data_IF_669300491827
#
_entry.id   IF_669300491827
#
_cell.length_a   1.000
_cell.length_b   1.000
_cell.length_c   1.000
_cell.angle_alpha   90.00
_cell.angle_beta   90.00
_cell.angle_gamma   90.00
#
_symmetry.space_group_name_H-M   'P 1'
#
loop_
_entity.id
_entity.type
_entity.pdbx_description
1 polymer ?
#
# COMPACT_ATOMS: atom_id res chain seq x y z
N UNK A 1 39.80 28.66 21.08
CA UNK A 1 39.91 29.45 19.90
C UNK A 1 38.18 29.70 19.70
N UNK A 2 37.76 28.77 20.09
CA UNK A 2 35.71 29.86 19.82
C UNK A 2 35.25 30.55 20.44
N UNK A 3 35.44 31.18 21.88
CA UNK A 3 34.94 32.37 22.24
C UNK A 3 34.95 33.47 22.00
N UNK A 4 36.39 34.11 20.86
CA UNK A 4 36.49 34.94 20.12
C UNK A 4 35.68 35.59 19.45
N UNK A 5 34.78 34.41 18.42
CA UNK A 5 34.35 34.39 17.22
C UNK A 5 32.63 35.32 17.76
N UNK A 6 32.37 34.55 18.80
CA UNK A 6 31.34 35.00 19.26
C UNK A 6 31.23 36.21 20.35
N UNK A 7 31.90 36.46 20.82
CA UNK A 7 31.90 37.92 21.40
C UNK A 7 32.14 38.77 19.97
N UNK A 8 32.86 38.60 18.87
CA UNK A 8 32.75 39.34 18.11
C UNK A 8 31.13 39.42 16.80
N UNK A 9 30.79 38.33 17.35
CA UNK A 9 29.14 38.10 16.57
C UNK A 9 28.18 38.92 17.43
N UNK A 10 28.33 38.62 18.78
CA UNK A 10 27.38 39.64 20.35
C UNK A 10 28.05 41.34 19.66
N UNK A 11 29.23 41.80 19.83
CA UNK A 11 29.43 42.78 19.44
C UNK A 11 28.52 43.38 17.99
N UNK A 12 28.52 42.90 17.11
CA UNK A 12 27.74 42.94 15.67
C UNK A 12 26.70 43.05 15.68
N UNK A 13 26.13 41.95 17.14
CA UNK A 13 24.16 42.08 16.59
C UNK A 13 23.87 43.46 17.73
N UNK A 14 24.93 43.43 18.65
CA UNK A 14 24.43 44.66 19.94
C UNK A 14 24.47 46.30 18.66
N UNK A 15 25.71 46.18 18.20
CA UNK A 15 25.77 47.60 16.71
C UNK A 15 24.53 47.51 15.66
N UNK A 16 23.58 46.06 15.19
CA UNK A 16 22.90 46.36 14.43
C UNK A 16 21.68 46.47 15.24
N UNK A 17 21.11 46.21 16.45
CA UNK A 17 20.19 46.43 17.27
C UNK A 17 20.04 48.07 17.01
N UNK A 18 21.41 48.20 18.34
CA UNK A 18 21.18 49.54 18.35
C UNK A 18 20.86 50.87 17.25
N UNK A 19 21.93 50.46 15.89
CA UNK A 19 21.67 51.21 14.61
C UNK A 19 20.13 50.85 14.06
N UNK A 20 19.33 49.89 14.19
CA UNK A 20 17.66 49.77 14.26
C UNK A 20 16.80 50.45 14.49
N UNK A 21 17.04 50.29 16.22
CA UNK A 21 16.18 51.45 17.06
C UNK A 21 16.38 52.66 17.24
N UNK A 22 17.96 53.13 16.52
CA UNK A 22 17.78 54.56 16.39
C UNK A 22 17.70 54.72 14.90
N UNK A 23 18.01 54.46 13.87
CA UNK A 23 17.06 54.64 13.08
C UNK A 23 15.40 54.66 12.91
N UNK A 24 15.08 54.30 13.44
CA UNK A 24 13.56 54.21 13.77
C UNK A 24 13.21 55.32 14.56
N UNK A 25 13.39 55.47 15.51
CA UNK A 25 13.17 56.96 16.34
C UNK A 25 13.58 58.00 15.97
N UNK A 26 14.91 57.88 15.02
CA UNK A 26 15.15 59.04 14.31
C UNK A 26 14.37 59.65 12.74
N UNK A 27 13.41 58.46 12.34
CA UNK A 27 12.80 58.41 11.29
C UNK A 27 11.23 59.03 11.55
N UNK A 28 10.45 58.53 13.15
CA UNK A 28 10.29 58.72 13.70
C UNK A 28 9.61 60.18 14.10
N UNK A 29 10.88 60.79 15.03
CA UNK A 29 11.00 62.37 15.38
C UNK A 29 10.93 63.08 13.76
N UNK A 30 11.04 62.59 12.64
CA UNK A 30 11.21 63.41 11.48
C UNK A 30 9.80 63.46 10.77
N UNK A 31 8.90 62.76 11.23
CA UNK A 31 8.06 62.01 10.26
C UNK A 31 8.22 61.02 9.30
N UNK A 32 9.15 61.04 8.88
CA UNK A 32 9.71 59.79 7.55
C UNK A 32 8.70 58.70 7.87
N UNK A 33 9.05 58.01 6.99
CA UNK A 33 8.50 56.27 6.67
C UNK A 33 9.57 55.46 7.85
N UNK A 34 8.46 54.66 8.82
CA UNK A 34 9.77 54.01 9.80
C UNK A 34 10.23 52.92 9.12
N UNK A 35 11.30 52.19 9.22
CA UNK A 35 12.31 51.41 8.65
C UNK A 35 12.41 50.46 9.12
N UNK A 36 12.92 49.12 8.46
CA UNK A 36 12.82 47.63 9.73
C UNK A 36 11.68 47.35 10.19
N UNK A 37 10.52 47.10 9.39
CA UNK A 37 9.82 46.85 10.50
C UNK A 37 9.84 45.34 10.92
N UNK A 38 10.49 44.59 9.86
CA UNK A 38 11.20 43.28 9.39
C UNK A 38 11.63 42.83 10.73
N UNK A 39 12.90 43.41 11.51
CA UNK A 39 13.18 42.94 12.41
C UNK A 39 13.41 43.61 14.01
N UNK A 40 12.52 44.75 13.64
CA UNK A 40 12.89 45.86 14.54
C UNK A 40 12.53 45.23 16.06
N UNK A 41 11.19 44.33 15.94
CA UNK A 41 10.83 43.63 17.17
C UNK A 41 12.01 42.70 17.64
N UNK A 42 12.63 42.17 17.25
CA UNK A 42 13.92 41.39 17.35
C UNK A 42 14.86 41.91 18.28
N UNK A 43 15.06 42.92 17.73
CA UNK A 43 16.55 43.98 17.82
C UNK A 43 15.97 44.55 19.54
N UNK A 44 14.48 44.75 19.37
CA UNK A 44 14.39 45.27 20.91
C UNK A 44 13.86 44.06 21.91
N UNK A 45 13.36 43.10 21.82
CA UNK A 45 13.38 42.08 22.38
C UNK A 45 14.96 41.99 22.97
N UNK A 46 15.90 41.90 22.19
CA UNK A 46 16.96 41.50 22.01
C UNK A 46 18.14 42.30 23.43
N UNK A 47 17.48 43.65 22.95
CA UNK A 47 18.12 45.01 23.43
C UNK A 47 17.61 44.54 25.05
N UNK A 48 16.48 44.45 25.72
CA UNK A 48 15.77 43.88 26.57
C UNK A 48 16.17 43.00 27.71
N UNK A 49 17.33 42.08 26.70
CA UNK A 49 17.38 41.09 27.34
C UNK A 49 18.98 41.83 28.07
N UNK A 50 19.62 41.07 29.16
CA UNK A 50 20.62 41.67 30.06
C UNK A 50 22.18 40.69 29.46
N UNK A 51 22.98 41.42 29.77
CA UNK A 51 24.46 41.15 29.38
C UNK A 51 24.74 39.65 29.10
N UNK A 52 24.11 39.27 30.02
CA UNK A 52 24.68 37.53 30.73
C UNK A 52 23.44 36.72 29.54
N UNK A 53 22.29 37.13 29.56
CA UNK A 53 21.37 36.71 29.07
C UNK A 53 21.40 36.57 27.02
N UNK A 54 22.34 37.62 27.13
CA UNK A 54 22.64 37.67 25.28
C UNK A 54 23.60 36.62 25.17
N UNK A 55 24.60 36.60 25.98
CA UNK A 55 25.54 35.70 25.59
C UNK A 55 24.58 34.27 25.81
N UNK A 56 24.20 33.76 26.62
CA UNK A 56 23.67 32.52 26.75
C UNK A 56 22.60 32.26 25.07
N UNK A 57 22.02 33.24 25.19
CA UNK A 57 21.08 33.39 24.13
C UNK A 57 21.96 32.80 22.54
N UNK A 58 23.16 34.01 22.60
CA UNK A 58 24.49 33.43 21.33
C UNK A 58 24.84 31.75 21.56
N UNK A 59 24.73 31.37 22.53
CA UNK A 59 25.92 29.91 23.11
C UNK A 59 24.53 28.92 22.71
N UNK A 60 23.46 29.58 22.77
CA UNK A 60 22.22 28.44 22.41
C UNK A 60 21.97 28.35 20.90
N UNK A 61 22.20 29.35 20.12
CA UNK A 61 22.26 28.87 18.40
C UNK A 61 23.47 28.31 17.86
N UNK A 62 22.99 28.13 17.29
CA UNK A 62 23.89 26.98 16.40
C UNK A 62 23.19 27.10 14.63
N UNK A 63 23.78 27.85 13.79
CA UNK A 63 24.04 27.98 12.33
C UNK A 63 24.72 26.94 11.73
N UNK A 64 23.76 25.60 10.83
CA UNK A 64 24.34 24.77 10.08
C UNK A 64 23.51 25.64 8.63
N UNK A 65 24.69 26.06 7.86
CA UNK A 65 24.89 26.24 6.61
C UNK A 65 24.44 25.51 5.55
N UNK A 66 23.64 25.19 4.47
CA UNK A 66 23.40 24.29 3.33
C UNK A 66 22.53 23.07 3.95
N UNK A 67 22.19 23.29 5.24
CA UNK A 67 20.90 22.23 5.73
C UNK A 67 19.39 22.44 5.08
N UNK A 68 18.79 21.11 4.96
CA UNK A 68 17.47 21.24 4.40
C UNK A 68 16.59 21.48 5.40
N UNK A 69 15.44 22.16 5.23
CA UNK A 69 14.37 22.80 5.99
C UNK A 69 13.11 21.63 6.41
N UNK A 70 12.31 21.59 7.25
CA UNK A 70 11.21 20.68 6.92
C UNK A 70 10.26 20.62 5.93
N UNK A 71 10.21 21.80 5.52
CA UNK A 71 9.25 21.73 4.36
C UNK A 71 10.20 20.72 2.80
N UNK A 72 11.27 21.14 2.65
CA UNK A 72 11.93 20.70 1.58
C UNK A 72 12.52 19.24 1.88
N UNK A 73 12.37 18.90 3.41
CA UNK A 73 13.71 16.96 3.65
C UNK A 73 12.57 16.82 2.84
N UNK A 74 11.17 16.00 2.19
CA UNK A 74 11.09 15.35 1.68
C UNK A 74 11.57 14.95 0.37
N UNK A 75 11.71 16.03 -0.82
CA UNK A 75 12.47 16.32 -1.87
C UNK A 75 13.74 15.72 -1.60
N UNK A 76 14.30 16.50 -0.52
CA UNK A 76 15.98 15.71 -0.36
C UNK A 76 16.01 14.13 -0.16
N UNK A 77 15.09 13.76 0.68
CA UNK A 77 14.98 12.27 0.84
C UNK A 77 14.89 11.43 -0.24
N UNK A 78 14.07 11.97 -0.87
CA UNK A 78 13.39 11.37 -2.35
C UNK A 78 14.66 11.10 -3.40
N UNK A 79 15.00 12.48 -3.49
CA UNK A 79 16.78 12.46 -4.24
C UNK A 79 17.23 10.92 -3.93
N UNK A 80 17.66 10.66 -2.87
CA UNK A 80 18.78 9.86 -2.42
C UNK A 80 18.12 8.31 -3.06
N UNK A 81 16.93 8.48 -3.24
CA UNK A 81 16.15 7.18 -3.84
C UNK A 81 16.11 7.24 -4.99
N UNK A 82 16.77 8.05 -5.98
CA UNK A 82 16.03 7.89 -7.09
C UNK A 82 16.50 6.53 -7.72
N UNK A 83 17.97 6.53 -8.07
CA UNK A 83 18.43 5.19 -8.33
C UNK A 83 17.96 3.85 -7.46
N UNK A 84 17.33 3.98 -6.55
CA UNK A 84 17.21 2.77 -5.91
C UNK A 84 15.27 2.36 -6.14
N UNK A 85 14.35 3.21 -6.04
CA UNK A 85 13.13 3.42 -6.22
C UNK A 85 12.51 3.65 -7.64
N UNK A 86 11.40 2.85 -8.14
CA UNK A 86 10.80 3.34 -9.49
C UNK A 86 9.85 4.45 -9.19
N UNK A 87 9.93 5.12 -10.22
CA UNK A 87 9.13 6.68 -9.85
C UNK A 87 7.39 6.39 -9.26
N UNK A 88 7.16 5.56 -10.06
CA UNK A 88 5.81 4.88 -9.37
C UNK A 88 5.68 5.41 -7.91
N UNK A 89 6.59 4.24 -7.46
CA UNK A 89 6.71 3.96 -5.78
C UNK A 89 6.90 4.78 -4.62
N UNK A 90 8.17 5.48 -5.47
CA UNK A 90 9.26 6.54 -4.79
C UNK A 90 8.66 7.39 -3.72
N UNK A 91 7.66 7.89 -4.30
CA UNK A 91 6.62 9.04 -3.08
C UNK A 91 6.03 8.68 -1.94
N UNK A 92 5.70 7.38 -1.99
CA UNK A 92 5.22 6.74 -0.80
C UNK A 92 6.03 5.97 0.11
N UNK A 93 6.96 5.38 -0.40
CA UNK A 93 7.98 5.10 0.21
C UNK A 93 8.91 6.05 1.17
N UNK A 94 8.79 7.34 0.24
CA UNK A 94 9.82 8.50 0.87
C UNK A 94 8.60 9.59 2.01
N UNK A 95 7.65 9.28 1.78
CA UNK A 95 6.63 9.89 2.92
C UNK A 95 6.37 8.89 4.32
N UNK A 96 6.06 7.15 3.72
CA UNK A 96 6.01 6.58 5.25
C UNK A 96 7.38 6.84 5.76
N UNK A 97 8.09 6.71 5.46
CA UNK A 97 9.84 6.90 6.11
C UNK A 97 9.66 8.20 6.84
N UNK A 98 9.44 9.06 6.40
CA UNK A 98 9.34 10.36 6.52
C UNK A 98 8.45 10.21 8.42
N UNK A 99 7.22 9.89 8.01
CA UNK A 99 6.16 9.75 8.97
C UNK A 99 6.56 8.90 10.34
N UNK A 100 7.21 7.66 9.79
CA UNK A 100 8.20 6.61 10.76
C UNK A 100 9.19 7.09 11.33
N UNK A 101 9.96 8.02 10.94
CA UNK A 101 10.78 9.14 11.53
C UNK A 101 10.64 9.64 12.30
N UNK A 102 9.23 10.82 12.00
CA UNK A 102 8.64 12.08 12.60
C UNK A 102 8.07 10.89 13.95
N UNK A 103 7.26 10.02 13.77
CA UNK A 103 6.92 9.06 15.01
C UNK A 103 8.35 9.45 16.10
N UNK A 104 9.31 8.65 15.60
CA UNK A 104 10.76 7.82 16.70
C UNK A 104 11.38 9.05 17.41
N UNK A 105 11.39 10.39 16.20
CA UNK A 105 11.73 11.64 16.97
C UNK A 105 11.04 12.43 17.98
N UNK A 106 9.46 12.12 18.04
CA UNK A 106 8.56 12.44 18.63
C UNK A 106 8.50 11.61 20.06
N UNK A 107 8.72 10.18 19.94
CA UNK A 107 8.51 9.54 21.27
C UNK A 107 10.21 9.72 21.83
N UNK A 108 10.81 9.99 21.20
CA UNK A 108 12.10 10.06 21.89
C UNK A 108 11.76 11.37 22.43
N UNK A 109 11.38 12.73 22.17
CA UNK A 109 11.21 13.99 22.95
C UNK A 109 10.90 13.77 24.28
N UNK A 110 9.18 13.09 23.81
CA UNK A 110 8.56 13.04 25.77
C UNK A 110 9.82 11.50 26.24
N UNK A 111 10.74 10.97 26.14
CA UNK A 111 11.30 10.07 27.01
C UNK A 111 10.63 8.39 26.78
N UNK A 112 10.03 8.57 25.81
CA UNK A 112 9.09 6.92 25.57
C UNK A 112 10.74 6.38 24.93
N UNK A 113 11.64 6.49 24.27
CA UNK A 113 12.58 5.61 23.59
C UNK A 113 13.90 6.80 23.92
N UNK A 114 14.83 5.86 23.53
CA UNK A 114 16.19 6.48 23.26
C UNK A 114 16.30 7.48 22.44
N UNK A 115 17.12 8.38 22.63
CA UNK A 115 17.34 9.68 21.44
C UNK A 115 17.85 9.09 20.32
N UNK A 116 18.53 8.22 20.22
CA UNK A 116 19.52 7.77 18.91
C UNK A 116 17.91 6.78 18.35
N UNK A 117 18.56 6.77 16.96
CA UNK A 117 17.93 6.02 16.08
C UNK A 117 18.83 5.17 15.42
N UNK A 118 19.03 3.88 15.58
CA UNK A 118 20.36 3.23 14.86
C UNK A 118 20.05 3.31 13.31
N UNK A 119 20.93 2.92 12.64
CA UNK A 119 21.49 2.36 11.48
C UNK A 119 20.71 1.15 10.69
N UNK A 120 20.78 0.01 12.07
CA UNK A 120 19.95 -1.22 11.72
C UNK A 120 18.77 -0.97 11.63
N UNK A 121 18.20 0.31 12.74
CA UNK A 121 16.64 0.06 12.72
C UNK A 121 15.70 0.90 11.60
N UNK A 122 16.65 1.93 11.00
CA UNK A 122 16.49 2.31 10.00
C UNK A 122 16.22 1.59 8.59
N UNK A 123 17.80 0.91 8.25
CA UNK A 123 17.85 -0.02 7.81
C UNK A 123 16.45 -1.15 7.65
N UNK A 124 16.04 -2.08 8.48
CA UNK A 124 14.65 -2.62 8.91
C UNK A 124 13.98 -1.95 8.50
N UNK A 125 13.24 -0.95 8.61
CA UNK A 125 12.13 -0.25 8.29
C UNK A 125 12.25 0.16 6.68
N UNK A 126 13.36 0.51 6.57
CA UNK A 126 13.30 0.50 4.64
C UNK A 126 13.12 -0.71 3.86
N UNK A 127 13.60 -1.84 4.37
CA UNK A 127 13.82 -3.46 3.98
C UNK A 127 11.58 -3.39 4.19
N UNK A 128 11.17 -3.38 4.95
CA UNK A 128 9.60 -3.45 5.25
C UNK A 128 9.11 -2.33 4.29
N UNK A 129 9.13 -1.23 4.31
CA UNK A 129 8.75 -0.74 3.24
C UNK A 129 9.16 -0.87 2.09
N UNK A 130 10.10 -1.46 1.47
CA UNK A 130 10.17 -2.10 0.13
C UNK A 130 9.60 -3.20 -0.11
N UNK A 131 9.32 -4.03 0.73
CA UNK A 131 8.78 -5.32 0.90
C UNK A 131 7.15 -4.84 0.27
N UNK A 132 6.63 -3.73 1.42
CA UNK A 132 5.43 -3.48 1.53
C UNK A 132 4.87 -2.85 0.08
N UNK A 133 6.02 -2.33 -0.79
CA UNK A 133 5.90 -0.96 -2.09
C UNK A 133 6.54 -1.63 -3.07
N UNK A 134 7.27 -2.56 -2.75
CA UNK A 134 7.41 -3.52 -4.04
C UNK A 134 6.56 -4.31 -5.00
N UNK A 135 6.60 -4.48 -6.37
CA UNK A 135 6.09 -4.77 -7.28
C UNK A 135 5.62 -6.08 -6.96
N UNK A 136 6.15 -7.28 -6.00
CA UNK A 136 6.28 -8.60 -5.40
C UNK A 136 4.85 -8.50 -4.62
N UNK A 137 4.88 -7.61 -4.11
CA UNK A 137 3.96 -7.60 -2.71
C UNK A 137 3.08 -6.55 -3.04
N UNK A 138 1.22 -7.63 -2.76
CA UNK A 138 0.02 -7.33 -3.20
C UNK A 138 -0.60 -7.43 -1.80
N UNK A 139 -1.37 -6.52 -1.73
CA UNK A 139 -2.19 -5.76 -0.64
C UNK A 139 -3.26 -7.36 -0.46
N UNK A 140 -3.51 -7.37 1.09
CA UNK A 140 -4.84 -8.14 1.10
C UNK A 140 -5.77 -7.54 1.44
N UNK A 141 -6.94 -7.22 1.11
CA UNK A 141 -7.66 -6.47 1.17
C UNK A 141 -8.96 -7.22 1.92
N UNK A 142 -9.34 -8.56 1.08
CA UNK A 142 -10.52 -8.85 1.26
C UNK A 142 -10.43 -10.49 1.72
N UNK A 143 -9.17 -11.43 2.72
CA UNK A 143 -9.13 -12.37 3.45
C UNK A 143 -10.33 -12.18 4.37
N UNK A 144 -10.55 -10.76 5.21
CA UNK A 144 -11.17 -10.92 6.32
C UNK A 144 -12.50 -10.51 6.05
N UNK A 145 -13.35 -10.45 4.59
CA UNK A 145 -13.82 -9.49 4.76
C UNK A 145 -15.32 -10.88 3.71
N UNK A 146 -16.52 -10.34 4.14
CA UNK A 146 -17.61 -11.28 3.71
C UNK A 146 -18.29 -10.34 2.91
N UNK A 147 -20.10 -10.85 1.68
CA UNK A 147 -20.00 -10.43 1.09
C UNK A 147 -21.15 -9.80 1.80
N UNK A 148 -22.18 -8.62 1.88
CA UNK A 148 -23.35 -8.34 2.52
C UNK A 148 -24.55 -8.90 2.35
N UNK A 149 -24.58 -9.94 0.84
CA UNK A 149 -25.57 -10.93 0.92
C UNK A 149 -25.41 -12.32 -0.23
N UNK A 150 -25.53 -13.26 0.50
CA UNK A 150 -24.67 -14.02 -0.67
C UNK A 150 -26.08 -14.48 -1.90
N UNK A 151 -27.02 -14.13 -1.66
CA UNK A 151 -27.94 -14.31 -2.45
C UNK A 151 -27.61 -13.01 -3.63
N UNK A 152 -27.46 -11.71 -3.43
CA UNK A 152 -26.93 -11.13 -4.56
C UNK A 152 -25.72 -10.49 -5.09
N UNK A 153 -24.58 -11.95 -4.45
CA UNK A 153 -23.44 -12.11 -5.11
C UNK A 153 -23.34 -13.47 -5.81
N UNK A 154 -24.70 -14.16 -5.60
CA UNK A 154 -24.68 -15.32 -6.34
C UNK A 154 -24.57 -15.35 -8.18
N UNK A 155 -23.48 -15.47 -8.44
CA UNK A 155 -23.32 -15.85 -10.06
C UNK A 155 -24.33 -16.82 -10.43
N UNK A 156 -25.10 -16.19 -11.88
CA UNK A 156 -26.31 -17.17 -12.35
C UNK A 156 -25.39 -18.64 -13.26
N UNK A 157 -24.52 -18.31 -13.70
CA UNK A 157 -23.98 -19.56 -14.60
C UNK A 157 -23.28 -20.60 -13.45
N UNK A 158 -22.26 -19.83 -12.46
CA UNK A 158 -21.69 -20.11 -11.54
C UNK A 158 -22.88 -21.43 -10.22
N UNK A 159 -23.56 -20.71 -10.09
CA UNK A 159 -25.02 -21.40 -9.34
C UNK A 159 -25.50 -22.87 -10.03
N UNK A 160 -25.55 -22.37 -11.83
CA UNK A 160 -26.31 -23.65 -12.54
C UNK A 160 -25.11 -24.68 -12.13
N UNK A 161 -23.79 -24.79 -12.44
CA UNK A 161 -23.25 -25.15 -12.42
C UNK A 161 -22.88 -26.00 -10.92
N UNK A 162 -23.07 -25.46 -10.43
CA UNK A 162 -22.91 -26.38 -8.91
C UNK A 162 -24.03 -27.05 -8.83
N UNK A 163 -25.41 -26.76 -9.25
CA UNK A 163 -26.69 -27.18 -9.31
C UNK A 163 -26.12 -28.83 -10.24
N UNK A 164 -25.59 -28.73 -11.48
CA UNK A 164 -25.68 -29.60 -12.38
C UNK A 164 -25.01 -30.89 -11.85
N UNK A 165 -24.12 -30.23 -10.72
CA UNK A 165 -22.89 -31.38 -10.24
C UNK A 165 -24.00 -32.30 -8.95
N UNK A 166 -25.11 -31.65 -8.30
CA UNK A 166 -25.87 -31.83 -7.25
C UNK A 166 -25.11 -31.27 -6.11
N UNK A 167 -24.16 -30.04 -6.36
CA UNK A 167 -23.13 -29.90 -5.09
C UNK A 167 -23.73 -29.23 -3.76
N UNK A 168 -25.13 -28.89 -3.44
CA UNK A 168 -25.96 -28.63 -2.75
C UNK A 168 -25.42 -26.97 -2.16
N UNK A 169 -26.24 -26.74 -1.03
CA UNK A 169 -26.20 -24.99 -0.70
C UNK A 169 -24.42 -24.64 0.02
N UNK A 170 -24.22 -25.88 0.81
CA UNK A 170 -22.67 -25.44 1.20
C UNK A 170 -21.49 -24.93 0.35
N UNK A 171 -21.92 -25.90 -1.02
CA UNK A 171 -20.59 -25.40 -1.54
C UNK A 171 -21.04 -24.35 -2.71
N UNK A 172 -21.99 -24.06 -2.75
CA UNK A 172 -22.23 -22.83 -3.55
C UNK A 172 -22.48 -21.62 -2.51
N UNK A 173 -22.32 -21.29 -0.88
CA UNK A 173 -22.00 -20.72 -0.01
C UNK A 173 -20.84 -20.40 0.10
N UNK A 174 -19.80 -21.01 0.10
CA UNK A 174 -18.74 -21.23 -0.42
C UNK A 174 -17.86 -20.64 -1.22
N UNK A 175 -18.56 -21.26 -2.28
CA UNK A 175 -18.13 -20.46 -3.96
C UNK A 175 -18.63 -19.36 -3.93
N UNK A 176 -19.65 -18.70 -3.82
CA UNK A 176 -20.08 -17.35 -3.83
C UNK A 176 -19.15 -16.53 -3.11
N UNK A 177 -18.56 -16.48 -1.58
CA UNK A 177 -18.08 -15.92 -0.69
C UNK A 177 -16.10 -15.97 -1.78
N UNK A 178 -16.25 -17.08 -1.88
CA UNK A 178 -14.88 -17.05 -2.42
C UNK A 178 -14.70 -16.08 -3.94
N UNK A 179 -15.57 -16.48 -4.84
CA UNK A 179 -15.85 -15.75 -5.39
C UNK A 179 -15.74 -14.26 -5.78
N UNK A 180 -16.44 -13.76 -4.37
CA UNK A 180 -16.50 -12.61 -4.18
C UNK A 180 -15.10 -11.51 -3.61
N UNK A 181 -14.53 -12.39 -3.38
CA UNK A 181 -13.48 -12.03 -2.35
C UNK A 181 -12.16 -11.67 -3.49
N UNK A 182 -11.99 -13.23 -4.44
CA UNK A 182 -10.97 -13.01 -5.25
C UNK A 182 -11.59 -11.68 -6.80
N UNK A 183 -12.78 -11.44 -6.96
CA UNK A 183 -13.46 -10.21 -7.89
C UNK A 183 -12.91 -9.33 -7.63
N UNK A 184 -13.72 -9.12 -6.33
CA UNK A 184 -12.88 -7.81 -5.29
C UNK A 184 -11.45 -7.27 -5.30
N UNK A 185 -10.92 -8.08 -4.66
CA UNK A 185 -9.56 -8.04 -4.57
C UNK A 185 -8.82 -8.37 -5.71
N UNK A 186 -8.99 -8.49 -6.80
CA UNK A 186 -8.09 -8.46 -8.31
C UNK A 186 -8.70 -7.22 -8.76
N UNK A 187 -10.36 -6.41 -8.82
CA UNK A 187 -10.67 -5.28 -8.42
C UNK A 187 -9.73 -3.99 -7.99
N UNK A 188 -9.55 -4.58 -6.31
CA UNK A 188 -9.22 -3.41 -5.97
C UNK A 188 -7.30 -3.28 -6.12
N UNK A 189 -6.65 -4.38 -6.95
CA UNK A 189 -5.40 -4.44 -7.31
C UNK A 189 -5.62 -3.86 -8.96
N UNK A 190 -6.39 -4.03 -9.72
CA UNK A 190 -7.01 -3.54 -10.99
C UNK A 190 -6.28 -1.77 -10.48
N UNK A 191 -7.95 -0.85 -9.87
CA UNK A 191 -7.53 0.00 -9.52
C UNK A 191 -6.13 1.26 -9.36
N UNK A 192 -5.16 0.26 -8.51
CA UNK A 192 -3.83 0.46 -7.97
C UNK A 192 -2.81 0.23 -9.20
N UNK A 193 -2.84 -0.51 -9.84
CA UNK A 193 -1.70 -0.56 -10.76
C UNK A 193 -2.46 -1.45 -12.15
N UNK A 194 -2.54 -0.86 -12.94
CA UNK A 194 -3.62 -1.38 -14.35
C UNK A 194 -2.58 -2.81 -14.71
N UNK A 195 -1.14 -2.60 -14.88
CA UNK A 195 -0.03 -3.33 -15.31
C UNK A 195 -0.57 -4.73 -14.82
N UNK A 196 -1.09 -5.05 -13.69
CA UNK A 196 -1.67 -6.24 -13.39
C UNK A 196 -2.36 -7.29 -13.96
N UNK A 197 -2.91 -6.58 -15.15
CA UNK A 197 -4.18 -7.08 -15.53
C UNK A 197 -3.55 -8.04 -16.58
N UNK A 198 -2.30 -7.76 -17.29
CA UNK A 198 -1.46 -9.01 -18.31
C UNK A 198 -1.19 -10.12 -17.26
N UNK A 199 -0.60 -9.83 -15.98
CA UNK A 199 -0.34 -10.84 -15.01
C UNK A 199 -1.57 -11.76 -14.42
N UNK A 200 -2.57 -11.03 -14.43
CA UNK A 200 -4.03 -11.98 -14.12
C UNK A 200 -4.67 -12.76 -15.06
N UNK A 201 -4.25 -12.47 -16.83
CA UNK A 201 -4.65 -12.77 -17.76
C UNK A 201 -3.68 -14.14 -17.66
N UNK A 202 -1.96 -14.23 -17.33
CA UNK A 202 -1.32 -15.31 -17.25
C UNK A 202 -1.79 -16.15 -16.57
N UNK A 203 -2.42 -15.85 -14.86
CA UNK A 203 -2.45 -16.92 -14.21
C UNK A 203 -3.93 -17.39 -14.57
N UNK A 204 -4.89 -16.51 -15.05
CA UNK A 204 -6.21 -17.07 -15.31
C UNK A 204 -6.37 -18.45 -16.19
N UNK A 205 -4.71 -18.11 -17.43
CA UNK A 205 -4.61 -19.06 -18.87
C UNK A 205 -4.32 -20.13 -17.86
N UNK A 206 -3.11 -20.45 -16.74
CA UNK A 206 -2.31 -21.41 -16.18
C UNK A 206 -3.61 -22.14 -14.97
N UNK A 207 -4.86 -21.55 -14.56
CA UNK A 207 -5.98 -22.10 -13.89
C UNK A 207 -6.30 -22.59 -14.90
N UNK A 208 -7.17 -22.20 -16.00
CA UNK A 208 -7.72 -22.87 -16.89
C UNK A 208 -6.85 -24.46 -17.31
N UNK A 209 -5.47 -24.48 -17.80
CA UNK A 209 -4.67 -25.05 -17.98
C UNK A 209 -4.61 -26.49 -17.14
N UNK A 210 -4.72 -26.44 -15.55
CA UNK A 210 -4.72 -27.51 -14.35
C UNK A 210 -5.88 -27.89 -14.32
N UNK A 211 -7.08 -27.30 -14.46
CA UNK A 211 -8.70 -27.97 -14.71
C UNK A 211 -8.37 -28.38 -15.85
N UNK A 212 -8.49 -28.09 -17.05
CA UNK A 212 -8.30 -29.06 -18.15
C UNK A 212 -7.49 -30.43 -18.14
N UNK A 213 -6.38 -30.13 -17.39
CA UNK A 213 -5.42 -31.43 -17.27
C UNK A 213 -6.14 -32.46 -16.49
N UNK A 214 -7.42 -32.26 -15.60
CA UNK A 214 -8.35 -33.33 -14.53
C UNK A 214 -9.72 -33.21 -15.25
N UNK A 215 -10.47 -32.36 -15.72
CA UNK A 215 -11.53 -32.12 -16.77
C UNK A 215 -11.70 -33.11 -17.78
N UNK A 216 -10.85 -32.77 -18.99
CA UNK A 216 -10.40 -33.63 -19.96
C UNK A 216 -10.78 -35.29 -19.92
N UNK A 217 -9.85 -35.70 -18.84
CA UNK A 217 -10.03 -37.33 -18.90
C UNK A 217 -10.95 -37.55 -18.17
N UNK A 218 -11.77 -36.62 -17.01
CA UNK A 218 -13.14 -37.12 -16.35
C UNK A 218 -13.56 -37.28 -17.74
N UNK A 219 -13.70 -36.47 -18.30
CA UNK A 219 -15.16 -36.34 -19.45
C UNK A 219 -15.01 -37.74 -20.55
N UNK A 220 -13.96 -38.10 -20.84
CA UNK A 220 -13.12 -39.16 -21.17
C UNK A 220 -13.77 -40.72 -20.14
N UNK A 221 -13.73 -40.71 -19.46
CA UNK A 221 -13.94 -41.56 -18.29
C UNK A 221 -15.19 -41.70 -18.12
N UNK A 222 -16.69 -40.52 -18.57
CA UNK A 222 -17.74 -40.80 -18.13
C UNK A 222 -18.43 -41.01 -19.58
N UNK A 223 -17.62 -41.65 -20.35
CA UNK A 223 -18.51 -41.98 -21.68
C UNK A 223 -19.65 -43.08 -21.50
N UNK A 224 -20.39 -43.45 -21.53
CA UNK A 224 -21.65 -44.07 -21.27
C UNK A 224 -22.01 -44.69 -19.60
N UNK A 225 -21.44 -43.79 -18.17
CA UNK A 225 -21.15 -43.61 -16.76
C UNK A 225 -22.51 -43.22 -16.93
N UNK A 226 -23.58 -43.06 -16.43
CA UNK A 226 -25.22 -42.83 -15.52
C UNK A 226 -25.15 -41.45 -15.06
N UNK A 227 -25.68 -40.52 -15.34
CA UNK A 227 -25.59 -39.57 -14.35
C UNK A 227 -25.67 -38.90 -13.17
N UNK A 228 -25.62 -40.14 -12.03
CA UNK A 228 -25.81 -39.79 -10.45
C UNK A 228 -24.04 -39.85 -10.63
N UNK A 229 -23.45 -40.69 -11.17
CA UNK A 229 -22.15 -40.87 -10.69
C UNK A 229 -21.34 -39.93 -11.97
N UNK A 230 -21.99 -39.17 -12.95
CA UNK A 230 -21.09 -37.86 -13.56
C UNK A 230 -21.06 -36.59 -13.14
N UNK A 231 -22.87 -36.42 -12.17
CA UNK A 231 -22.68 -35.30 -11.05
C UNK A 231 -21.36 -35.93 -9.77
N UNK A 232 -21.35 -36.90 -9.41
CA UNK A 232 -20.57 -37.19 -8.34
C UNK A 232 -18.76 -36.89 -8.48
N UNK A 233 -18.37 -37.05 -10.25
CA UNK A 233 -16.87 -37.08 -10.75
C UNK A 233 -16.78 -35.59 -10.95
N UNK A 234 -17.85 -34.70 -11.43
CA UNK A 234 -18.01 -33.19 -11.38
C UNK A 234 -17.83 -32.55 -9.68
N UNK A 235 -18.28 -33.32 -8.78
CA UNK A 235 -18.34 -32.49 -7.60
C UNK A 235 -16.96 -32.66 -7.42
N UNK A 236 -16.68 -33.92 -7.47
CA UNK A 236 -14.45 -34.24 -7.25
C UNK A 236 -13.67 -33.50 -7.55
N UNK A 237 -14.07 -32.70 -9.03
CA UNK A 237 -13.54 -31.61 -9.35
C UNK A 237 -14.08 -30.35 -9.03
N UNK A 238 -15.56 -29.90 -8.32
CA UNK A 238 -15.57 -28.42 -7.72
C UNK A 238 -15.05 -28.65 -6.18
N UNK A 239 -14.84 -29.69 -5.63
CA UNK A 239 -14.08 -30.00 -4.17
C UNK A 239 -12.81 -29.62 -4.27
N UNK A 240 -12.06 -30.30 -5.44
CA UNK A 240 -10.67 -30.12 -5.64
C UNK A 240 -10.44 -28.82 -6.27
N UNK A 241 -10.89 -27.56 -7.04
CA UNK A 241 -10.70 -26.69 -7.23
C UNK A 241 -10.56 -25.39 -5.40
N UNK A 242 -11.14 -26.05 -4.45
CA UNK A 242 -11.51 -25.21 -3.19
C UNK A 242 -10.53 -26.28 -2.41
N UNK A 243 -10.11 -27.03 -2.46
CA UNK A 243 -9.21 -27.63 -1.26
C UNK A 243 -8.12 -28.24 -1.63
N UNK A 244 -7.72 -28.23 -3.15
CA UNK A 244 -6.41 -28.89 -3.68
C UNK A 244 -5.57 -27.78 -4.46
N UNK A 245 -6.22 -27.46 -5.44
CA UNK A 245 -5.24 -26.62 -6.71
C UNK A 245 -4.69 -25.65 -5.99
N UNK A 246 -4.94 -24.83 -5.00
CA UNK A 246 -4.30 -23.88 -4.20
C UNK A 246 -1.98 -24.15 -3.62
N UNK A 247 -2.50 -25.59 -3.48
CA UNK A 247 -1.32 -26.55 -3.74
C UNK A 247 -0.76 -27.06 -4.92
N UNK A 248 -1.55 -26.74 -5.81
CA UNK A 248 -1.08 -27.45 -7.04
C UNK A 248 -0.34 -26.58 -8.31
N UNK A 249 -0.81 -25.27 -7.93
CA UNK A 249 -0.46 -24.21 -8.51
C UNK A 249 0.66 -23.46 -8.17
N UNK A 250 1.61 -22.41 -8.75
CA UNK A 250 2.16 -21.78 -8.32
C UNK A 250 1.44 -20.24 -7.39
N UNK A 251 1.63 -19.84 -6.79
CA UNK A 251 1.50 -18.59 -6.05
C UNK A 251 1.45 -17.45 -7.14
N UNK A 252 0.38 -16.74 -7.43
CA UNK A 252 0.22 -15.64 -8.21
C UNK A 252 1.27 -14.83 -8.20
N UNK A 253 1.72 -14.03 -6.99
CA UNK A 253 3.22 -13.66 -6.73
C UNK A 253 3.68 -14.71 -5.67
N UNK A 254 5.05 -14.62 -5.54
CA UNK A 254 5.69 -14.94 -4.06
C UNK A 254 5.41 -14.79 -2.80
N UNK A 255 4.57 -13.90 -2.71
CA UNK A 255 4.37 -13.38 -1.53
C UNK A 255 2.98 -13.35 -0.84
N UNK A 256 2.36 -14.39 -2.62
CA UNK A 256 0.68 -13.97 -1.99
C UNK A 256 0.77 -16.18 -1.71
N UNK A 257 -0.15 -15.89 -0.37
CA UNK A 257 -0.36 -17.24 0.16
C UNK A 257 -1.93 -17.04 0.59
N UNK A 258 -2.52 -16.42 0.09
CA UNK A 258 -4.15 -16.33 0.54
C UNK A 258 -4.86 -17.21 -0.76
N UNK A 259 -5.73 -18.50 -0.07
CA UNK A 259 -6.16 -19.25 -0.65
C UNK A 259 -7.40 -18.67 -2.03
N UNK A 260 -8.16 -18.04 -1.15
CA UNK A 260 -9.49 -17.53 -1.82
C UNK A 260 -9.10 -17.01 -3.24
N UNK A 261 -7.84 -16.50 -3.33
CA UNK A 261 -7.54 -16.07 -5.03
C UNK A 261 -7.69 -17.09 -5.69
N UNK A 262 -7.50 -18.44 -5.84
CA UNK A 262 -7.37 -19.58 -6.10
C UNK A 262 -8.52 -20.01 -6.76
N UNK A 263 -9.90 -20.26 -4.92
CA UNK A 263 -10.48 -20.92 -5.05
C UNK A 263 -11.84 -20.18 -5.88
N UNK A 264 -11.62 -18.33 -5.94
CA UNK A 264 -12.47 -17.40 -6.09
C UNK A 264 -12.12 -17.83 -7.81
N UNK A 265 -11.03 -17.77 -7.90
CA UNK A 265 -10.78 -17.48 -9.84
C UNK A 265 -11.53 -18.35 -10.48
N UNK A 266 -11.47 -19.51 -9.73
CA UNK A 266 -12.25 -20.35 -10.52
C UNK A 266 -13.44 -20.52 -10.54
N UNK A 267 -14.01 -19.95 -9.53
CA UNK A 267 -15.49 -19.78 -9.47
C UNK A 267 -15.68 -19.08 -10.51
N UNK A 268 -14.88 -17.66 -10.72
CA UNK A 268 -15.04 -16.58 -11.28
C UNK A 268 -15.24 -17.17 -13.20
N UNK A 269 -14.07 -17.97 -13.39
CA UNK A 269 -13.94 -18.87 -14.71
C UNK A 269 -15.19 -19.23 -14.86
N UNK A 270 -15.65 -20.28 -13.79
CA UNK A 270 -17.07 -20.60 -13.93
C UNK A 270 -18.26 -19.83 -14.45
N UNK A 271 -18.30 -18.85 -13.99
CA UNK A 271 -18.87 -17.93 -14.18
C UNK A 271 -18.87 -17.78 -16.00
N UNK A 272 -17.30 -16.98 -16.45
CA UNK A 272 -17.37 -16.54 -17.65
C UNK A 272 -17.14 -17.97 -18.45
N UNK A 273 -17.80 -18.77 -18.22
CA UNK A 273 -18.11 -19.81 -19.01
C UNK A 273 -16.39 -21.08 -19.87
N UNK A 274 -15.70 -20.28 -18.87
CA UNK A 274 -14.31 -20.96 -19.53
C UNK A 274 -13.43 -22.13 -18.41
N UNK A 275 -14.53 -22.33 -17.75
CA UNK A 275 -14.04 -23.72 -17.11
C UNK A 275 -15.76 -24.27 -16.40
N UNK A 276 -15.65 -25.69 -16.33
CA UNK A 276 -17.02 -26.18 -15.67
C UNK A 276 -16.69 -27.33 -15.01
N UNK A 277 -17.46 -27.93 -13.93
CA UNK A 277 -17.79 -29.01 -12.86
C UNK A 277 -18.05 -30.26 -13.62
N UNK A 278 -19.26 -30.14 -14.51
CA UNK A 278 -19.97 -31.11 -15.34
C UNK A 278 -19.20 -31.99 -16.09
N UNK A 279 -18.82 -33.06 -16.27
CA UNK A 279 -18.30 -33.35 -17.52
C UNK A 279 -19.26 -32.86 -18.86
N UNK A 280 -20.41 -33.06 -19.31
CA UNK A 280 -21.36 -31.97 -19.87
C UNK A 280 -21.61 -30.80 -19.94
N UNK A 281 -20.70 -29.83 -19.06
CA UNK A 281 -21.20 -28.41 -19.03
C UNK A 281 -21.45 -28.07 -19.85
N UNK A 282 -20.39 -28.09 -21.16
CA UNK A 282 -20.94 -27.13 -21.99
C UNK A 282 -21.86 -27.48 -23.12
N UNK A 283 -22.51 -28.86 -23.10
CA UNK A 283 -23.96 -28.77 -23.60
C UNK A 283 -24.78 -28.30 -22.81
N UNK A 284 -24.50 -28.54 -21.65
CA UNK A 284 -26.00 -28.32 -20.23
C UNK A 284 -25.81 -26.13 -20.62
N UNK A 285 -25.00 -25.79 -20.76
CA UNK A 285 -24.65 -24.20 -21.13
C UNK A 285 -25.21 -24.30 -22.44
N UNK A 286 -25.41 -24.75 -23.34
CA UNK A 286 -25.79 -24.69 -24.94
C UNK A 286 -27.03 -24.36 -24.50
N UNK A 287 -27.84 -25.48 -23.81
CA UNK A 287 -29.20 -25.59 -23.72
C UNK A 287 -29.82 -24.60 -22.79
N UNK A 288 -29.29 -24.18 -21.74
CA UNK A 288 -29.77 -22.99 -20.85
C UNK A 288 -29.83 -21.76 -21.46
N UNK A 289 -29.01 -21.31 -23.06
CA UNK A 289 -29.05 -20.37 -23.61
C UNK A 289 -30.10 -20.60 -24.40
N UNK A 290 -30.36 -21.90 -25.04
CA UNK A 290 -31.63 -21.66 -25.93
C UNK A 290 -32.78 -21.44 -25.40
N UNK A 291 -32.74 -22.17 -24.05
CA UNK A 291 -34.19 -21.78 -23.36
C UNK A 291 -34.34 -20.47 -22.61
N UNK A 292 -33.17 -19.92 -22.61
CA UNK A 292 -33.82 -18.68 -21.64
C UNK A 292 -33.94 -17.11 -23.02
#
# INVERSE_FOLDING_TARGET
MANSERDALRQALDQEANRVLTARKTAKAAGKKIPFADRAAGCQAYLGLGPDDRKRLLDLIKIVPASFTAATAPGEVEKRFQSVLLPSIRGHVVERLIEWWDRQVALSLIKKRSREIHKSELQSKLHDLFVEHSAQGLPDDFSGREPASIEAETGRIMAKQIEWVLGGQSRLQRAVVARWRARNQRGAWLENDISIASDLDEFDKNLIEVWGGRHGPMVDDCQGIEEPERCNRGRTILDWSHHNATMELPPFRPTWSQAYLVQGSFQQLAEQEKVGWHPDFATLLSALKEAG
#
